data_IF_520341443855
#
_entry.id   IF_520341443855
#
_cell.length_a   1.000
_cell.length_b   1.000
_cell.length_c   1.000
_cell.angle_alpha   90.00
_cell.angle_beta   90.00
_cell.angle_gamma   90.00
#
_symmetry.space_group_name_H-M   'P 1'
#
loop_
_entity.id
_entity.type
_entity.pdbx_description
1 polymer ?
#
# COMPACT_ATOMS: atom_id res chain seq x y z
N UNK A 1 3.50 -22.63 2.94
CA UNK A 1 2.16 -23.78 2.19
C UNK A 1 1.05 -24.57 3.54
N UNK A 2 0.69 -24.07 4.34
CA UNK A 2 -0.20 -23.69 5.52
C UNK A 2 -1.51 -22.94 5.26
N UNK A 3 -1.40 -21.67 4.26
CA UNK A 3 -2.59 -21.26 3.70
C UNK A 3 -2.74 -21.55 1.98
N UNK A 4 -2.15 -21.76 1.82
CA UNK A 4 -2.76 -22.44 0.44
C UNK A 4 -2.84 -24.26 0.68
N UNK A 5 -4.11 -24.70 0.98
CA UNK A 5 -4.06 -25.91 0.82
C UNK A 5 -5.58 -26.36 0.52
N UNK A 6 -5.80 -27.55 0.02
CA UNK A 6 -7.05 -27.94 -0.86
C UNK A 6 -7.48 -26.75 -1.65
N UNK A 7 -6.68 -26.72 -2.72
CA UNK A 7 -7.50 -25.95 -3.95
C UNK A 7 -7.78 -24.51 -3.77
N UNK A 8 -7.24 -23.57 -2.19
CA UNK A 8 -7.19 -22.52 -2.26
C UNK A 8 -6.29 -21.37 -2.73
N UNK A 9 -5.64 -22.26 -3.47
CA UNK A 9 -4.53 -21.43 -4.77
C UNK A 9 -3.70 -22.12 -5.67
N UNK A 10 -2.59 -21.23 -6.55
CA UNK A 10 -1.86 -22.33 -7.67
C UNK A 10 -0.59 -21.90 -6.21
N UNK A 11 0.35 -23.12 -6.61
CA UNK A 11 1.38 -22.93 -5.84
C UNK A 11 2.43 -23.34 -7.12
N UNK A 12 3.19 -22.68 -7.02
CA UNK A 12 4.58 -22.64 -8.24
C UNK A 12 5.70 -22.56 -7.25
N UNK A 13 7.13 -23.64 -8.08
CA UNK A 13 8.01 -23.99 -7.75
C UNK A 13 9.09 -22.68 -7.75
N UNK A 14 9.98 -22.40 -6.46
CA UNK A 14 10.79 -21.39 -6.64
C UNK A 14 11.55 -21.38 -7.78
N UNK A 15 12.00 -19.92 -8.28
CA UNK A 15 12.48 -19.64 -9.48
C UNK A 15 11.90 -20.42 -10.73
N UNK A 16 10.64 -20.76 -10.35
CA UNK A 16 10.42 -21.81 -12.42
C UNK A 16 9.20 -20.26 -13.13
N UNK A 17 9.86 -19.97 -13.37
CA UNK A 17 9.03 -18.81 -14.08
C UNK A 17 8.03 -19.46 -15.30
N UNK A 18 8.46 -20.30 -15.68
CA UNK A 18 7.46 -20.99 -16.99
C UNK A 18 6.40 -21.81 -16.21
N UNK A 19 6.42 -21.66 -15.30
CA UNK A 19 5.38 -22.41 -14.00
C UNK A 19 4.17 -21.11 -13.84
N UNK A 20 5.14 -20.37 -13.35
CA UNK A 20 4.18 -18.99 -12.82
C UNK A 20 3.30 -18.19 -14.16
N UNK A 21 3.88 -18.06 -15.49
CA UNK A 21 3.24 -18.10 -16.58
C UNK A 21 2.68 -18.63 -16.77
N UNK A 22 2.68 -20.16 -17.01
CA UNK A 22 1.39 -20.98 -17.20
C UNK A 22 0.33 -20.93 -16.41
N UNK A 23 0.49 -20.45 -15.02
CA UNK A 23 -0.72 -20.39 -14.14
C UNK A 23 -1.57 -19.18 -14.11
N UNK A 24 -0.80 -17.98 -14.42
CA UNK A 24 -1.47 -17.21 -14.93
C UNK A 24 -2.10 -16.49 -16.04
N UNK A 25 -1.57 -17.67 -17.09
CA UNK A 25 -2.42 -17.63 -18.47
C UNK A 25 -3.87 -18.71 -18.43
N UNK A 26 -3.48 -19.72 -17.09
CA UNK A 26 -4.59 -20.61 -17.01
C UNK A 26 -6.05 -20.11 -16.20
N UNK A 27 -5.08 -18.90 -14.84
CA UNK A 27 -6.37 -18.66 -14.49
C UNK A 27 -6.81 -17.16 -15.59
N UNK A 28 -6.11 -16.35 -16.13
CA UNK A 28 -7.07 -15.64 -16.59
C UNK A 28 -7.95 -16.04 -17.63
N UNK A 29 -7.62 -16.70 -18.22
CA UNK A 29 -8.52 -17.66 -19.75
C UNK A 29 -9.48 -18.41 -18.50
N UNK A 30 -10.11 -18.84 -17.70
CA UNK A 30 -10.63 -19.55 -16.59
C UNK A 30 -11.47 -19.11 -15.79
N UNK A 31 -12.47 -18.58 -15.77
CA UNK A 31 -13.54 -17.70 -14.83
C UNK A 31 -13.52 -18.63 -13.92
N UNK A 32 -14.46 -19.74 -14.25
CA UNK A 32 -15.37 -20.67 -12.99
C UNK A 32 -14.06 -21.34 -12.17
N UNK A 33 -12.74 -21.57 -12.44
CA UNK A 33 -11.77 -22.07 -11.50
C UNK A 33 -11.28 -20.68 -10.79
N UNK A 34 -11.26 -19.67 -11.25
CA UNK A 34 -10.95 -18.10 -10.56
C UNK A 34 -12.32 -18.31 -9.68
N UNK A 35 -13.33 -18.20 -9.77
CA UNK A 35 -14.72 -17.94 -8.69
C UNK A 35 -14.21 -19.40 -7.97
N UNK A 36 -14.03 -20.85 -8.41
CA UNK A 36 -13.75 -21.87 -7.48
C UNK A 36 -12.77 -21.64 -6.30
N UNK A 37 -11.44 -21.48 -7.00
CA UNK A 37 -10.67 -20.51 -6.44
C UNK A 37 -10.63 -20.01 -5.34
N UNK A 38 -10.97 -18.86 -5.26
CA UNK A 38 -11.62 -17.94 -4.42
C UNK A 38 -12.78 -17.94 -3.41
N UNK A 39 -14.04 -18.62 -3.67
CA UNK A 39 -15.02 -19.15 -2.74
C UNK A 39 -13.92 -19.80 -1.73
N UNK A 40 -13.35 -20.65 -2.42
CA UNK A 40 -12.31 -21.80 -1.04
C UNK A 40 -11.63 -20.97 -0.48
N UNK A 41 -11.28 -20.38 -1.28
CA UNK A 41 -9.87 -19.27 -0.30
C UNK A 41 -10.53 -18.33 0.79
N UNK A 42 -11.61 -17.59 0.16
CA UNK A 42 -12.80 -17.17 1.39
C UNK A 42 -12.87 -17.53 2.39
N UNK A 43 -13.44 -18.86 2.12
CA UNK A 43 -14.22 -19.82 3.29
C UNK A 43 -12.88 -20.02 4.28
N UNK A 44 -11.79 -20.74 3.52
CA UNK A 44 -10.59 -20.92 4.59
C UNK A 44 -10.18 -19.91 5.21
N UNK A 45 -10.09 -18.33 4.68
CA UNK A 45 -9.43 -17.27 5.42
C UNK A 45 -10.64 -16.97 6.13
N UNK A 46 -11.71 -17.19 6.33
CA UNK A 46 -12.68 -16.69 7.19
C UNK A 46 -12.45 -16.48 8.62
N UNK A 47 -11.95 -18.24 8.99
CA UNK A 47 -11.31 -18.32 10.31
C UNK A 47 -10.56 -17.78 11.13
N UNK A 48 -9.93 -17.06 10.11
CA UNK A 48 -8.67 -16.08 10.27
C UNK A 48 -8.70 -14.65 10.36
N UNK A 49 -10.10 -14.10 10.31
CA UNK A 49 -10.79 -12.74 10.36
C UNK A 49 -10.33 -12.60 11.50
N UNK A 50 -10.32 -10.85 11.25
CA UNK A 50 -10.03 -10.36 13.30
C UNK A 50 -11.31 -10.38 13.84
N UNK A 51 -12.49 -10.41 13.52
CA UNK A 51 -13.03 -11.11 14.13
C UNK A 51 -13.06 -11.99 15.31
N UNK A 52 -12.56 -12.87 14.56
CA UNK A 52 -12.17 -14.20 15.62
C UNK A 52 -11.20 -14.10 16.14
N UNK A 53 -9.91 -13.39 15.85
CA UNK A 53 -8.87 -13.25 16.39
C UNK A 53 -9.28 -12.45 17.77
N UNK A 54 -10.11 -11.36 17.69
CA UNK A 54 -10.85 -10.57 18.71
C UNK A 54 -11.94 -11.35 20.16
N UNK A 55 -12.66 -12.19 19.19
CA UNK A 55 -13.42 -13.36 20.25
C UNK A 55 -12.42 -14.16 20.97
N UNK A 56 -11.17 -14.38 20.03
CA UNK A 56 -10.60 -15.43 20.76
C UNK A 56 -10.12 -14.83 21.93
N UNK A 57 -9.59 -13.76 22.02
CA UNK A 57 -8.68 -12.85 22.94
C UNK A 57 -9.81 -12.25 23.87
N UNK A 58 -11.29 -11.73 23.65
CA UNK A 58 -12.64 -11.61 24.68
C UNK A 58 -12.35 -12.97 25.59
N UNK A 59 -12.14 -14.08 25.10
CA UNK A 59 -12.38 -15.43 25.36
C UNK A 59 -11.01 -15.67 26.65
N UNK A 60 -10.02 -15.25 26.30
CA UNK A 60 -9.05 -15.35 27.18
C UNK A 60 -9.54 -14.64 28.52
N UNK A 61 -9.76 -13.18 27.99
CA UNK A 61 -9.96 -12.50 29.04
C UNK A 61 -10.89 -12.87 29.90
N UNK A 62 -12.37 -13.42 29.49
CA UNK A 62 -13.07 -14.01 30.27
C UNK A 62 -12.04 -14.84 31.66
N UNK A 63 -11.34 -15.78 30.93
CA UNK A 63 -10.61 -16.84 32.02
C UNK A 63 -10.45 -16.40 32.61
N UNK A 64 -9.11 -15.03 32.36
CA UNK A 64 -8.52 -14.03 33.49
C UNK A 64 -9.60 -13.62 34.60
N UNK A 65 -10.16 -12.44 33.98
CA UNK A 65 -11.04 -11.59 34.79
C UNK A 65 -12.56 -12.46 34.30
N UNK A 66 -12.97 -12.79 35.55
CA UNK A 66 -14.46 -13.40 35.62
C UNK A 66 -15.77 -12.19 35.47
N UNK A 67 -15.14 -11.38 34.78
CA UNK A 67 -16.50 -10.04 34.90
C UNK A 67 -17.27 -10.28 32.79
N UNK A 68 -18.44 -10.28 33.37
CA UNK A 68 -19.11 -10.22 32.35
C UNK A 68 -19.06 -8.87 30.68
N UNK A 69 -17.80 -9.29 29.96
CA UNK A 69 -17.72 -8.63 29.59
C UNK A 69 -18.74 -8.60 28.31
N UNK A 70 -19.19 -7.75 27.43
CA UNK A 70 -20.41 -7.06 26.21
C UNK A 70 -19.44 -7.38 25.29
N UNK A 71 -19.70 -7.96 24.30
CA UNK A 71 -19.37 -8.15 23.32
C UNK A 71 -19.92 -7.09 22.40
N UNK A 72 -20.10 -5.84 21.94
CA UNK A 72 -20.61 -5.22 20.79
C UNK A 72 -20.13 -5.19 19.54
N UNK A 73 -20.39 -5.74 18.49
CA UNK A 73 -20.09 -5.29 17.14
C UNK A 73 -20.35 -3.80 16.87
N UNK A 74 -19.15 -3.19 16.65
CA UNK A 74 -19.37 -1.43 16.37
C UNK A 74 -17.86 -1.41 15.16
N UNK A 75 -18.31 -0.97 13.93
CA UNK A 75 -17.41 -0.67 13.45
C UNK A 75 -16.72 0.83 13.92
N UNK A 76 -15.86 1.17 14.39
CA UNK A 76 -15.74 2.49 14.73
C UNK A 76 -15.63 3.67 13.41
N UNK A 77 -16.09 4.73 13.38
CA UNK A 77 -15.71 5.41 11.97
C UNK A 77 -14.46 5.88 11.96
N UNK A 78 -13.99 5.90 10.66
CA UNK A 78 -12.77 5.89 9.93
C UNK A 78 -12.10 7.52 10.57
N UNK A 79 -11.32 7.75 10.79
CA UNK A 79 -10.58 8.24 11.95
C UNK A 79 -8.74 8.77 11.84
N UNK A 80 -8.54 10.03 10.74
CA UNK A 80 -7.03 10.24 10.30
C UNK A 80 -6.21 10.82 11.41
N UNK A 81 -6.97 11.43 12.79
CA UNK A 81 -6.40 12.21 13.51
C UNK A 81 -4.68 11.64 13.88
N UNK A 82 -4.56 10.13 13.93
CA UNK A 82 -2.97 9.64 14.45
C UNK A 82 -2.31 10.06 12.83
N UNK A 83 -2.95 9.51 11.49
CA UNK A 83 -2.21 9.60 10.29
C UNK A 83 -1.69 11.37 10.37
N UNK A 84 -2.83 12.55 10.69
CA UNK A 84 -2.67 13.61 10.93
C UNK A 84 -1.58 14.30 11.98
N UNK A 85 -1.18 14.07 13.01
CA UNK A 85 -0.14 13.94 14.12
C UNK A 85 0.92 13.16 13.75
N UNK A 86 0.96 12.26 12.89
CA UNK A 86 1.89 11.55 12.28
C UNK A 86 3.14 12.70 11.40
N UNK A 87 2.45 13.07 10.28
CA UNK A 87 2.28 13.94 9.20
C UNK A 87 2.65 15.47 10.03
N UNK A 88 4.00 15.85 9.01
CA UNK A 88 4.97 17.25 9.38
C UNK A 88 4.56 18.03 8.04
N UNK A 89 5.39 19.31 7.56
CA UNK A 89 5.00 19.77 6.24
C UNK A 89 5.78 19.36 5.04
N UNK A 90 6.68 17.82 5.79
CA UNK A 90 7.51 17.01 4.59
C UNK A 90 6.42 15.64 4.04
N UNK A 91 6.22 15.32 5.21
CA UNK A 91 6.10 14.35 4.99
C UNK A 91 5.51 12.99 6.88
N UNK A 92 4.98 11.84 5.99
CA UNK A 92 4.49 11.23 7.08
C UNK A 92 6.16 10.54 7.83
N UNK A 93 5.83 10.36 9.37
CA UNK A 93 7.19 10.35 10.18
C UNK A 93 7.37 8.59 10.48
N UNK A 94 8.10 7.87 9.83
CA UNK A 94 8.28 6.20 10.04
C UNK A 94 7.45 5.53 11.10
N UNK A 95 7.98 6.04 12.76
CA UNK A 95 7.79 5.42 13.93
C UNK A 95 6.86 6.28 14.66
N UNK A 96 6.70 5.94 15.58
CA UNK A 96 5.95 6.68 16.50
C UNK A 96 6.40 5.91 18.36
N UNK A 97 6.50 6.22 19.10
CA UNK A 97 6.98 6.20 20.47
C UNK A 97 5.35 6.28 21.23
N UNK A 98 4.69 5.01 20.95
CA UNK A 98 3.27 5.03 21.36
C UNK A 98 2.84 6.07 20.63
N UNK A 99 2.06 7.15 20.68
CA UNK A 99 1.27 8.25 19.52
C UNK A 99 1.75 9.00 19.34
N UNK A 100 2.95 9.54 19.43
CA UNK A 100 3.71 10.41 19.07
C UNK A 100 4.69 10.73 17.81
N UNK A 101 5.09 10.92 17.39
CA UNK A 101 5.67 10.90 16.17
C UNK A 101 7.05 10.48 16.64
N UNK A 102 8.29 9.65 16.16
CA UNK A 102 9.77 9.82 16.83
C UNK A 102 10.64 10.48 15.82
N UNK A 103 10.67 11.30 15.46
CA UNK A 103 11.56 11.95 15.15
C UNK A 103 12.91 11.64 14.24
N UNK A 104 13.11 10.66 15.50
CA UNK A 104 14.33 10.47 14.61
C UNK A 104 14.94 9.29 13.98
N UNK A 105 13.40 8.89 13.70
CA UNK A 105 13.09 7.67 12.61
C UNK A 105 12.98 8.30 11.17
N UNK A 106 12.93 9.51 11.18
CA UNK A 106 13.04 10.01 9.87
C UNK A 106 11.57 9.82 8.87
N UNK A 107 12.01 9.67 7.53
CA UNK A 107 10.90 9.77 6.46
C UNK A 107 11.07 8.28 5.75
N UNK A 108 10.26 7.82 5.12
CA UNK A 108 10.37 6.81 4.70
C UNK A 108 9.22 7.25 2.78
N UNK A 109 10.03 6.71 1.79
CA UNK A 109 8.73 6.44 0.48
C UNK A 109 7.94 5.62 0.52
N UNK A 110 7.92 4.56 1.12
CA UNK A 110 7.55 3.70 1.06
C UNK A 110 6.14 3.94 2.32
N UNK A 111 6.37 4.56 3.21
CA UNK A 111 5.07 5.18 4.02
C UNK A 111 4.24 6.04 3.54
N UNK A 112 5.19 7.23 2.88
CA UNK A 112 4.26 7.96 2.31
C UNK A 112 3.47 8.02 0.95
N UNK A 113 4.13 7.09 0.27
CA UNK A 113 3.24 6.60 -0.63
C UNK A 113 2.18 5.41 -0.27
N UNK A 114 1.90 4.95 0.42
CA UNK A 114 0.97 4.25 1.43
C UNK A 114 0.30 5.33 1.69
N UNK A 115 0.07 6.36 2.89
CA UNK A 115 -0.42 7.31 3.36
C UNK A 115 -1.25 8.34 1.98
N UNK A 116 -0.49 8.66 0.72
CA UNK A 116 -1.15 9.22 -0.70
C UNK A 116 -2.59 8.24 -0.55
N UNK A 117 -2.07 6.91 -0.91
CA UNK A 117 -3.55 6.15 -1.58
C UNK A 117 -4.37 6.25 -0.17
N UNK A 118 -4.05 6.33 0.95
CA UNK A 118 -5.20 6.43 2.33
C UNK A 118 -5.84 7.82 1.88
N UNK A 119 -5.37 8.89 1.63
CA UNK A 119 -5.35 9.89 1.80
C UNK A 119 -6.47 10.00 0.76
N UNK A 120 -6.43 9.79 -0.19
CA UNK A 120 -7.15 10.11 -1.72
C UNK A 120 -7.91 9.22 -1.28
N UNK A 121 -8.82 7.82 -0.87
CA UNK A 121 -9.43 7.05 -0.39
C UNK A 121 -10.15 7.95 0.63
N UNK A 122 -9.71 8.57 1.48
CA UNK A 122 -11.01 9.13 2.49
C UNK A 122 -11.38 10.40 2.03
N UNK A 123 -10.67 11.06 1.01
CA UNK A 123 -11.09 11.85 -0.35
C UNK A 123 -12.37 12.07 -0.80
N UNK A 124 -11.72 10.89 -1.27
CA UNK A 124 -13.12 10.02 -2.16
C UNK A 124 -14.26 9.54 -1.68
N UNK A 125 -14.45 9.45 -0.27
CA UNK A 125 -15.13 9.16 0.47
C UNK A 125 -16.14 10.27 0.98
N UNK A 126 -15.33 11.24 1.74
CA UNK A 126 -15.85 12.31 2.80
C UNK A 126 -15.41 13.69 2.14
N UNK A 127 -14.98 13.83 1.13
CA UNK A 127 -14.58 15.18 0.27
C UNK A 127 -13.91 15.87 1.67
N UNK A 128 -12.78 15.98 2.74
CA UNK A 128 -12.74 16.66 3.77
C UNK A 128 -11.32 17.39 3.04
N UNK A 129 -11.06 18.54 3.01
CA UNK A 129 -10.12 19.42 2.52
C UNK A 129 -8.69 19.35 2.99
N UNK A 130 -8.80 18.91 4.17
CA UNK A 130 -7.23 18.55 4.76
C UNK A 130 -6.68 17.33 3.82
N UNK A 131 -7.28 16.45 3.17
CA UNK A 131 -7.10 15.14 2.66
C UNK A 131 -6.16 15.76 1.67
N UNK A 132 -6.85 16.75 1.04
CA UNK A 132 -5.75 17.58 -0.40
C UNK A 132 -4.60 18.10 0.46
N UNK A 133 -4.34 18.23 1.32
CA UNK A 133 -3.36 19.27 2.17
C UNK A 133 -2.35 17.98 2.29
N UNK A 134 -3.03 16.61 2.52
CA UNK A 134 -2.22 15.74 2.78
C UNK A 134 -1.35 14.73 1.81
N UNK A 135 -2.45 15.22 0.65
CA UNK A 135 -2.34 14.25 -0.41
C UNK A 135 -0.95 15.49 -1.05
N UNK A 136 -1.28 16.12 -1.18
CA UNK A 136 -0.23 17.49 -1.67
C UNK A 136 1.47 16.93 -0.45
N UNK A 137 1.31 17.32 0.50
CA UNK A 137 2.57 17.05 1.16
C UNK A 137 3.27 15.11 0.74
N UNK A 138 2.51 14.55 0.84
CA UNK A 138 2.95 12.76 0.19
C UNK A 138 3.18 12.95 -1.32
N UNK A 139 2.60 13.51 -2.06
CA UNK A 139 2.93 13.68 -3.76
C UNK A 139 4.36 14.64 -3.72
N UNK A 140 4.30 15.54 -3.01
CA UNK A 140 6.11 16.75 -3.03
C UNK A 140 6.80 15.61 -2.29
N UNK A 141 6.65 14.67 -1.06
CA UNK A 141 7.72 13.95 -0.86
C UNK A 141 8.07 12.95 -1.74
N UNK A 142 7.07 12.28 -2.35
CA UNK A 142 7.57 11.60 -3.52
C UNK A 142 8.60 11.59 -4.75
N UNK A 143 7.84 12.83 -4.92
CA UNK A 143 8.65 14.03 -6.01
C UNK A 143 10.05 13.94 -5.61
N UNK A 144 10.39 14.82 -3.99
CA UNK A 144 11.38 14.65 -3.50
C UNK A 144 12.29 13.22 -3.32
N UNK A 145 11.37 12.17 -3.36
CA UNK A 145 12.65 11.05 -3.10
C UNK A 145 13.09 10.96 -4.88
N UNK A 146 12.69 10.86 -5.98
CA UNK A 146 13.10 10.87 -7.06
C UNK A 146 14.46 11.11 -7.57
N UNK A 147 15.23 10.50 -7.58
CA UNK A 147 16.81 10.08 -7.99
C UNK A 147 17.10 10.25 -9.39
N UNK A 148 17.62 11.11 -10.13
CA UNK A 148 18.47 11.17 -11.44
C UNK A 148 16.95 11.12 -12.21
N UNK A 149 16.10 11.52 -12.18
CA UNK A 149 14.61 11.55 -12.97
C UNK A 149 14.46 10.06 -13.20
N UNK A 150 14.85 8.96 -12.18
CA UNK A 150 14.57 7.77 -13.15
C UNK A 150 14.11 6.85 -12.03
N UNK A 151 14.72 7.00 -10.58
CA UNK A 151 14.26 5.69 -10.06
C UNK A 151 14.26 6.50 -7.98
N UNK A 152 13.64 6.13 -7.16
CA UNK A 152 13.28 6.48 -6.15
C UNK A 152 14.20 6.21 -4.99
N UNK A 153 14.66 6.77 -4.29
CA UNK A 153 15.24 6.67 -2.85
C UNK A 153 14.50 6.32 -1.59
N UNK A 154 14.46 6.12 -1.31
CA UNK A 154 13.24 5.87 0.38
C UNK A 154 13.78 6.39 1.29
N UNK A 155 14.99 6.28 2.12
CA UNK A 155 15.23 6.33 3.36
C UNK A 155 15.64 8.51 3.27
N UNK A 156 14.54 8.96 4.69
CA UNK A 156 15.03 10.40 4.56
C UNK A 156 15.55 10.57 5.90
N UNK A 157 16.63 11.72 6.63
CA UNK A 157 16.25 11.45 8.09
C UNK A 157 15.55 13.09 7.99
N UNK A 158 15.42 13.57 9.43
CA UNK A 158 14.51 14.42 9.80
C UNK A 158 15.25 15.95 9.22
N UNK A 159 16.61 15.89 8.52
CA UNK A 159 17.18 16.93 8.07
C UNK A 159 16.72 17.06 6.40
N UNK A 160 16.11 16.22 6.45
CA UNK A 160 16.31 15.72 4.76
C UNK A 160 17.24 15.24 3.81
N UNK A 161 18.04 14.80 4.96
CA UNK A 161 19.33 14.00 4.12
C UNK A 161 18.94 12.67 3.90
N UNK A 162 19.42 12.24 2.29
CA UNK A 162 19.46 10.77 2.21
C UNK A 162 20.51 9.86 3.24
N UNK A 163 19.47 8.61 3.49
CA UNK A 163 20.44 8.11 4.96
C UNK A 163 21.61 7.03 3.61
N UNK A 164 22.38 6.56 4.07
CA UNK A 164 23.35 4.95 4.05
C UNK A 164 22.37 4.20 3.27
N UNK A 165 21.21 4.06 4.15
CA UNK A 165 20.68 2.61 4.11
C UNK A 165 19.34 2.63 2.60
N UNK A 166 20.07 3.62 2.06
CA UNK A 166 19.63 3.83 0.46
C UNK A 166 20.65 3.03 -0.49
N UNK A 167 22.14 3.15 -0.14
CA UNK A 167 22.47 2.25 -0.72
C UNK A 167 22.90 1.14 -0.17
N UNK A 168 22.50 0.62 0.83
CA UNK A 168 22.80 -0.90 1.30
C UNK A 168 21.78 -1.36 1.34
N UNK A 169 20.00 -1.13 1.35
CA UNK A 169 18.93 -2.17 1.02
C UNK A 169 18.52 -1.99 -0.39
N UNK A 170 17.94 -3.04 -0.72
CA UNK A 170 17.17 -3.34 -1.94
C UNK A 170 15.80 -2.56 -1.78
N UNK A 171 15.82 -1.27 -2.72
CA UNK A 171 14.90 -0.19 -2.41
C UNK A 171 13.43 -0.34 -3.38
N UNK A 172 13.76 -2.29 -4.44
CA UNK A 172 12.62 -2.21 -5.13
C UNK A 172 11.15 -2.17 -4.85
N UNK A 173 11.18 -2.71 -3.54
CA UNK A 173 9.53 -2.42 -3.08
C UNK A 173 9.21 -1.19 -3.28
N UNK A 174 9.83 -0.41 -2.64
CA UNK A 174 9.47 1.29 -2.25
C UNK A 174 8.95 2.36 -3.41
N UNK A 175 9.67 1.70 -4.71
CA UNK A 175 9.50 1.77 -6.03
C UNK A 175 8.45 1.44 -6.27
N UNK A 176 8.12 -0.16 -6.55
CA UNK A 176 6.79 -0.72 -6.98
C UNK A 176 5.49 -0.19 -5.95
N UNK A 177 6.07 0.83 -4.62
CA UNK A 177 4.67 1.49 -3.72
C UNK A 177 4.12 2.70 -4.38
N UNK A 178 5.63 3.20 -4.78
CA UNK A 178 5.67 4.69 -5.09
C UNK A 178 4.66 4.40 -6.69
N UNK A 179 5.15 3.55 -7.46
CA UNK A 179 4.44 3.26 -8.57
C UNK A 179 2.70 3.50 -8.40
N UNK A 180 2.34 2.52 -7.50
CA UNK A 180 1.31 1.95 -7.31
C UNK A 180 0.39 3.44 -6.39
N UNK A 181 1.32 3.91 -5.80
CA UNK A 181 0.62 4.97 -5.26
C UNK A 181 0.64 6.42 -6.00
N UNK A 182 1.26 6.39 -7.07
CA UNK A 182 0.88 7.79 -8.23
C UNK A 182 0.11 7.03 -9.25
N UNK A 183 -0.20 6.46 -9.69
CA UNK A 183 -1.34 5.24 -10.74
C UNK A 183 -2.62 5.58 -10.12
N UNK A 184 -2.80 5.10 -8.68
CA UNK A 184 -3.91 5.56 -7.93
C UNK A 184 -4.44 6.61 -7.53
N UNK A 185 -3.55 7.78 -7.35
CA UNK A 185 -3.73 9.35 -7.37
C UNK A 185 -4.58 9.77 -8.89
N UNK A 186 -3.43 9.12 -9.60
CA UNK A 186 -4.10 9.58 -11.68
C UNK A 186 -5.24 8.79 -12.00
N UNK A 187 -5.91 7.66 -10.70
CA UNK A 187 -7.16 7.07 -11.29
C UNK A 187 -8.10 8.20 -10.94
N UNK A 188 -8.23 9.14 -9.94
CA UNK A 188 -8.58 10.03 -8.95
C UNK A 188 -8.98 11.93 -10.13
N UNK A 189 -8.22 11.05 -11.06
CA UNK A 189 -8.39 12.77 -11.49
C UNK A 189 -10.13 13.46 -11.98
N UNK A 190 -10.48 12.95 -11.82
CA UNK A 190 -12.59 13.25 -12.08
C UNK A 190 -12.38 14.19 -10.59
N UNK A 191 -11.77 14.07 -9.52
CA UNK A 191 -11.96 14.15 -7.83
C UNK A 191 -10.72 15.32 -7.70
N UNK A 192 -9.80 14.77 -7.89
CA UNK A 192 -8.76 15.88 -7.42
C UNK A 192 -8.13 17.21 -8.26
N UNK A 193 -7.46 18.49 -7.72
CA UNK A 193 -7.03 19.54 -8.39
C UNK A 193 -6.05 19.15 -9.28
N UNK A 194 -6.43 19.61 -10.69
CA UNK A 194 -5.45 19.54 -11.87
C UNK A 194 -4.13 19.92 -11.70
N UNK A 195 -3.52 20.86 -10.78
CA UNK A 195 -2.08 20.70 -10.53
C UNK A 195 -1.41 19.67 -10.00
N UNK A 196 -2.36 18.87 -8.65
CA UNK A 196 -1.92 17.64 -8.82
C UNK A 196 -1.80 16.58 -9.65
N UNK A 197 -2.56 16.32 -10.42
CA UNK A 197 -2.74 15.56 -12.01
C UNK A 197 -1.67 15.44 -12.58
N UNK A 198 -1.44 16.92 -12.96
CA UNK A 198 -0.34 17.53 -13.51
C UNK A 198 1.13 16.78 -13.04
N UNK A 199 1.42 17.18 -11.51
CA UNK A 199 2.43 16.85 -10.88
C UNK A 199 2.61 15.44 -10.93
N UNK A 200 1.40 14.31 -10.60
CA UNK A 200 1.35 13.14 -10.70
C UNK A 200 2.01 12.25 -11.85
N UNK A 201 1.46 13.21 -12.61
CA UNK A 201 1.69 12.81 -14.39
C UNK A 201 3.39 12.59 -14.76
N UNK A 202 3.82 14.08 -14.32
CA UNK A 202 5.50 14.29 -14.43
C UNK A 202 5.99 13.26 -13.69
N UNK A 203 5.87 12.95 -12.88
CA UNK A 203 6.69 11.80 -11.57
C UNK A 203 6.68 10.31 -12.13
N UNK A 204 5.20 10.19 -12.75
CA UNK A 204 4.68 8.94 -12.93
C UNK A 204 5.91 8.31 -14.27
N UNK A 205 5.81 10.14 -15.42
CA UNK A 205 6.95 9.38 -16.40
C UNK A 205 7.92 9.10 -16.53
N UNK A 206 8.79 10.22 -15.65
CA UNK A 206 10.42 9.83 -14.94
C UNK A 206 10.48 8.64 -14.71
N UNK A 207 9.97 8.21 -13.25
CA UNK A 207 9.59 6.59 -12.47
C UNK A 207 9.50 5.56 -13.78
N UNK A 208 8.42 5.74 -14.30
CA UNK A 208 8.48 4.61 -15.70
C UNK A 208 9.81 3.87 -15.92
N UNK A 209 11.00 4.83 -16.03
CA UNK A 209 12.04 4.55 -16.72
C UNK A 209 12.95 3.48 -15.97
N UNK A 210 12.26 2.72 -14.56
CA UNK A 210 13.15 2.11 -13.95
C UNK A 210 12.64 1.03 -13.86
N UNK A 211 11.74 0.99 -14.26
CA UNK A 211 10.44 -0.61 -13.92
C UNK A 211 11.71 -2.20 -14.86
N UNK A 212 12.17 -1.55 -15.60
CA UNK A 212 12.44 -3.03 -16.31
C UNK A 212 14.10 -3.34 -15.25
N UNK A 213 14.44 -2.36 -14.03
CA UNK A 213 15.70 -2.58 -13.56
C UNK A 213 15.17 -3.27 -12.07
N UNK A 214 13.33 -3.65 -11.98
CA UNK A 214 12.75 -4.41 -11.16
C UNK A 214 12.45 -6.13 -11.55
N UNK A 215 13.14 -6.84 -10.32
CA UNK A 215 13.12 -7.96 -10.46
C UNK A 215 12.45 -8.61 -9.60
N UNK A 216 12.01 -7.58 -8.14
CA UNK A 216 10.87 -8.17 -7.45
C UNK A 216 9.76 -8.63 -7.54
N UNK A 217 9.17 -10.09 -7.57
CA UNK A 217 7.65 -9.67 -7.85
C UNK A 217 6.72 -9.36 -7.25
N UNK A 218 7.24 -9.01 -5.54
CA UNK A 218 6.36 -8.28 -5.56
C UNK A 218 5.89 -6.86 -5.15
N UNK A 219 7.28 -6.25 -5.78
CA UNK A 219 7.72 -4.91 -6.34
C UNK A 219 6.74 -4.92 -7.55
N UNK A 220 7.17 -6.11 -8.86
CA UNK A 220 6.50 -5.72 -9.82
C UNK A 220 4.58 -5.88 -9.43
N UNK A 221 4.53 -6.54 -8.55
CA UNK A 221 2.78 -6.64 -7.92
C UNK A 221 2.34 -5.33 -8.29
N UNK A 222 3.33 -4.62 -7.44
CA UNK A 222 3.06 -3.00 -6.76
C UNK A 222 2.52 -2.30 -8.54
N UNK A 223 3.44 -2.42 -9.05
CA UNK A 223 3.71 -2.22 -10.49
C UNK A 223 2.62 -2.02 -11.33
N UNK A 224 2.08 -3.75 -11.38
CA UNK A 224 1.05 -3.90 -12.48
C UNK A 224 0.11 -3.30 -11.38
N UNK A 225 -0.23 -3.39 -10.38
CA UNK A 225 -1.73 -2.59 -9.89
C UNK A 225 -1.13 -1.05 -10.24
N UNK A 226 -0.18 0.21 -10.02
CA UNK A 226 -0.26 1.26 -10.10
C UNK A 226 -0.81 1.50 -12.26
N UNK A 227 0.05 0.61 -13.11
CA UNK A 227 -0.59 0.44 -14.25
C UNK A 227 -1.89 0.33 -14.57
N UNK A 228 -2.38 -1.08 -13.57
CA UNK A 228 -4.27 -0.80 -13.96
C UNK A 228 -4.85 0.39 -13.42
N UNK A 229 -4.44 0.82 -12.60
CA UNK A 229 -4.98 2.22 -12.20
C UNK A 229 -5.31 3.44 -12.95
N UNK A 230 -3.46 3.60 -13.40
CA UNK A 230 -3.18 4.44 -14.03
C UNK A 230 -4.59 4.64 -15.79
N UNK A 231 -4.54 3.23 -16.25
CA UNK A 231 -4.70 3.01 -17.32
C UNK A 231 -6.51 3.06 -17.21
N UNK A 232 -6.86 2.66 -16.06
CA UNK A 232 -8.12 3.16 -16.24
C UNK A 232 -8.80 4.58 -16.71
N UNK A 233 -7.69 5.51 -16.13
CA UNK A 233 -8.52 6.67 -16.28
C UNK A 233 -7.46 7.58 -17.74
N UNK A 234 -6.41 7.00 -17.85
CA UNK A 234 -5.71 7.62 -19.32
C UNK A 234 -5.42 6.21 -20.11
N UNK A 235 -5.85 5.53 -20.75
CA UNK A 235 -5.25 4.69 -22.16
C UNK A 235 -4.43 4.84 -22.91
N UNK A 236 -3.49 4.48 -23.00
CA UNK A 236 -2.66 4.53 -23.87
C UNK A 236 -2.72 4.08 -24.96
#
# INVERSE_FOLDING_TARGET
MEVLKDDTGLIVDFNNEQQLSNAIVELLGDSERRDAITQKGLNRMAITAWENSALAHVELFKKIKREMFRVSYNTPPINLNHVKRMTTNVGIIQFSKIYEPDLSSGYTLDDNARMMIAACKHYALFKDEDDLRLIDIYLKFIKFCLFNDSYFLNYVDINLKFTEQNYTNNLADANGRALWALGFLLSKADILPDHVIQSAQEIWGNALLCIDKIYSTRAMAFIVKGLYYRNSTFPS
#
